data_IF_827913851025
#
_entry.id   IF_827913851025
#
_cell.length_a   1.000
_cell.length_b   1.000
_cell.length_c   1.000
_cell.angle_alpha   90.00
_cell.angle_beta   90.00
_cell.angle_gamma   90.00
#
_symmetry.space_group_name_H-M   'P 1'
#
loop_
_entity.id
_entity.type
_entity.pdbx_description
1 polymer ?
#
# COMPACT_ATOMS: atom_id res chain seq x y z
N UNK A 1 10.78 -1.94 -83.59
CA UNK A 1 9.82 -1.48 -82.72
C UNK A 1 11.02 -0.29 -81.56
N UNK A 2 11.44 0.79 -81.88
CA UNK A 2 11.56 1.50 -81.02
C UNK A 2 11.49 1.16 -79.51
N UNK A 3 12.24 0.85 -78.61
CA UNK A 3 12.40 0.86 -76.87
C UNK A 3 12.73 1.42 -76.55
N UNK A 4 11.70 2.43 -75.72
CA UNK A 4 12.05 3.63 -74.85
C UNK A 4 12.43 3.10 -73.21
N UNK A 5 13.62 3.35 -72.81
CA UNK A 5 14.39 2.60 -71.46
C UNK A 5 14.29 3.83 -70.39
N UNK A 6 13.97 3.21 -69.02
CA UNK A 6 13.50 3.65 -67.94
C UNK A 6 15.08 4.71 -67.83
N UNK A 7 14.62 6.07 -67.36
CA UNK A 7 15.67 6.75 -66.64
C UNK A 7 16.84 6.23 -66.09
N UNK A 8 16.37 5.28 -64.42
CA UNK A 8 17.54 4.64 -64.09
C UNK A 8 18.67 3.42 -64.95
N UNK A 9 18.11 3.19 -65.97
CA UNK A 9 18.81 2.21 -67.05
C UNK A 9 19.61 3.20 -67.12
N UNK A 10 18.87 3.95 -67.82
CA UNK A 10 20.56 5.76 -68.48
C UNK A 10 21.37 5.69 -67.17
N UNK A 11 21.17 6.16 -66.54
CA UNK A 11 21.91 6.18 -65.61
C UNK A 11 22.48 5.70 -64.51
N UNK A 12 22.06 4.45 -64.68
CA UNK A 12 22.88 2.99 -64.12
C UNK A 12 24.09 2.74 -65.26
N UNK A 13 24.29 3.13 -66.46
CA UNK A 13 24.98 2.80 -67.90
C UNK A 13 25.91 3.32 -67.56
N UNK A 14 25.81 4.54 -67.50
CA UNK A 14 26.56 6.55 -67.54
C UNK A 14 27.05 6.22 -66.16
N UNK A 15 26.70 5.01 -65.08
CA UNK A 15 27.50 5.11 -64.15
C UNK A 15 28.55 3.98 -63.66
N UNK A 16 28.20 3.09 -65.01
CA UNK A 16 29.00 1.96 -65.11
C UNK A 16 28.53 0.89 -64.34
N UNK A 17 27.65 0.61 -63.46
CA UNK A 17 26.87 -0.27 -62.99
C UNK A 17 25.68 -0.93 -63.59
N UNK A 18 25.47 -0.82 -64.81
CA UNK A 18 24.43 -1.61 -65.48
C UNK A 18 24.76 -2.58 -65.16
N UNK A 19 23.97 -4.42 -65.17
CA UNK A 19 24.07 -5.72 -65.17
C UNK A 19 24.69 -5.79 -66.37
N UNK A 20 25.84 -6.84 -66.65
CA UNK A 20 26.21 -7.44 -68.40
C UNK A 20 25.25 -7.97 -68.85
N UNK A 21 24.15 -8.89 -67.95
CA UNK A 21 23.02 -9.20 -69.03
C UNK A 21 21.98 -8.08 -69.91
N UNK A 22 21.60 -7.33 -69.26
CA UNK A 22 20.84 -6.49 -69.83
C UNK A 22 21.73 -4.93 -70.73
N UNK A 23 22.85 -5.21 -70.45
CA UNK A 23 23.58 -4.44 -71.15
C UNK A 23 24.25 -4.98 -72.99
N UNK A 24 24.13 -6.51 -72.80
CA UNK A 24 24.05 -7.09 -74.19
C UNK A 24 22.76 -6.62 -74.83
N UNK A 25 21.51 -6.59 -74.37
CA UNK A 25 20.34 -6.73 -74.90
C UNK A 25 19.75 -4.98 -75.82
N UNK A 26 21.09 -3.93 -75.39
CA UNK A 26 20.62 -2.76 -75.75
C UNK A 26 21.60 -2.65 -77.36
N UNK A 27 21.15 -1.96 -78.20
CA UNK A 27 21.37 -1.95 -79.29
C UNK A 27 22.34 -0.35 -79.39
N UNK A 28 23.63 -1.04 -79.73
CA UNK A 28 25.15 -0.44 -79.75
C UNK A 28 24.93 1.37 -80.53
N UNK A 29 24.09 1.37 -81.03
CA UNK A 29 23.43 3.03 -81.38
C UNK A 29 23.07 3.89 -80.13
N UNK A 30 22.10 2.81 -79.47
CA UNK A 30 21.19 3.65 -77.96
C UNK A 30 22.30 3.77 -77.53
N UNK A 31 23.46 3.17 -76.60
CA UNK A 31 24.58 2.95 -75.97
C UNK A 31 25.41 3.94 -76.48
N UNK A 32 25.77 4.86 -77.59
CA UNK A 32 26.43 5.45 -78.18
C UNK A 32 25.88 7.13 -77.71
N UNK A 33 24.27 7.04 -78.11
CA UNK A 33 23.58 8.25 -77.50
C UNK A 33 23.75 8.28 -76.33
N UNK A 34 23.68 7.60 -75.44
CA UNK A 34 23.85 7.59 -73.91
C UNK A 34 25.11 7.96 -73.23
N UNK A 35 25.90 7.70 -73.76
CA UNK A 35 27.35 8.12 -73.67
C UNK A 35 27.49 9.32 -73.76
N UNK A 36 27.25 10.21 -74.95
CA UNK A 36 26.88 11.51 -75.48
C UNK A 36 25.89 12.24 -74.56
N UNK A 37 24.97 11.87 -74.00
CA UNK A 37 23.55 12.10 -73.19
C UNK A 37 24.25 13.28 -72.39
N UNK A 38 24.03 14.65 -72.45
CA UNK A 38 24.09 15.48 -70.94
C UNK A 38 22.85 15.40 -70.19
N UNK A 39 23.34 14.66 -68.99
CA UNK A 39 22.62 14.51 -67.84
C UNK A 39 21.97 16.16 -66.80
N UNK A 40 22.94 17.22 -67.23
CA UNK A 40 22.47 17.95 -66.18
C UNK A 40 21.68 18.61 -67.05
N UNK A 41 21.21 18.53 -67.84
CA UNK A 41 19.34 19.09 -68.68
C UNK A 41 18.15 17.84 -68.24
N UNK A 42 18.45 17.24 -67.84
CA UNK A 42 17.57 16.69 -66.93
C UNK A 42 16.84 17.14 -65.24
N UNK A 43 15.37 17.67 -65.63
CA UNK A 43 14.91 18.18 -64.45
C UNK A 43 14.68 17.34 -62.99
N UNK A 44 15.56 17.63 -61.93
CA UNK A 44 15.62 17.10 -60.67
C UNK A 44 16.96 16.51 -60.51
N UNK A 45 18.00 16.71 -61.33
CA UNK A 45 19.67 16.10 -61.33
C UNK A 45 20.06 16.74 -59.72
N UNK A 46 20.26 17.82 -59.75
CA UNK A 46 20.71 19.12 -58.48
C UNK A 46 19.88 17.89 -57.10
N UNK A 47 18.67 17.31 -56.91
CA UNK A 47 18.45 17.04 -55.84
C UNK A 47 19.14 15.18 -55.81
N UNK A 48 19.49 14.71 -56.97
CA UNK A 48 19.37 12.89 -56.92
C UNK A 48 21.09 13.12 -56.71
N UNK A 49 22.17 14.52 -56.71
CA UNK A 49 23.27 14.62 -56.52
C UNK A 49 23.98 14.65 -55.20
N UNK A 50 22.81 15.05 -54.56
CA UNK A 50 23.51 15.40 -52.83
C UNK A 50 23.20 13.78 -52.58
N UNK A 51 22.13 12.77 -52.79
CA UNK A 51 22.33 11.27 -52.99
C UNK A 51 23.41 10.56 -53.45
N UNK A 52 24.77 11.00 -54.07
CA UNK A 52 25.71 9.99 -54.67
C UNK A 52 26.07 9.90 -53.39
N UNK A 53 26.85 10.78 -52.34
CA UNK A 53 27.65 10.44 -51.38
C UNK A 53 26.81 9.31 -50.62
N UNK A 54 25.88 9.85 -50.38
CA UNK A 54 25.25 8.57 -48.92
C UNK A 54 24.92 7.39 -49.77
N UNK A 55 24.51 7.14 -51.68
CA UNK A 55 24.55 6.19 -52.10
C UNK A 55 26.06 5.28 -51.83
N UNK A 56 26.89 5.98 -52.07
CA UNK A 56 28.50 5.34 -52.31
C UNK A 56 28.80 4.92 -50.92
N UNK A 57 28.38 5.29 -49.90
CA UNK A 57 28.21 4.66 -48.50
C UNK A 57 27.35 3.86 -48.21
N UNK A 58 26.29 3.78 -48.47
CA UNK A 58 25.48 2.48 -48.34
C UNK A 58 26.00 1.61 -49.26
N UNK A 59 26.70 1.56 -50.89
CA UNK A 59 26.97 0.48 -51.65
C UNK A 59 28.16 0.13 -50.77
N UNK A 60 29.51 0.90 -50.06
CA UNK A 60 30.18 0.23 -49.78
C UNK A 60 29.78 -0.28 -48.34
N UNK A 61 29.00 0.12 -47.16
CA UNK A 61 28.54 -0.49 -46.43
C UNK A 61 27.75 -1.87 -46.86
N UNK A 62 27.02 -1.72 -48.18
CA UNK A 62 26.63 -3.16 -48.24
C UNK A 62 27.83 -4.23 -49.05
N UNK A 63 28.96 -3.83 -49.99
CA UNK A 63 30.28 -4.68 -50.37
C UNK A 63 30.56 -5.33 -48.49
N UNK A 64 30.78 -4.97 -47.75
CA UNK A 64 31.14 -5.74 -46.21
C UNK A 64 29.99 -6.59 -45.72
N UNK A 65 30.61 -7.27 -46.02
CA UNK A 65 28.96 -8.64 -45.44
C UNK A 65 29.43 -8.84 -43.85
N UNK A 66 30.58 -8.08 -43.33
CA UNK A 66 30.33 -7.97 -41.35
C UNK A 66 29.27 -7.30 -41.02
N UNK A 67 29.77 -5.93 -41.87
CA UNK A 67 28.98 -4.60 -41.94
C UNK A 67 27.52 -5.01 -41.66
N UNK A 68 26.88 -5.42 -42.52
CA UNK A 68 25.00 -6.18 -43.08
C UNK A 68 25.53 -7.29 -42.09
N UNK A 69 25.81 -8.05 -41.77
CA UNK A 69 25.47 -8.90 -40.55
C UNK A 69 25.08 -7.64 -39.43
N UNK A 70 26.46 -7.01 -38.78
CA UNK A 70 25.85 -6.44 -37.48
C UNK A 70 25.03 -5.46 -38.16
N UNK A 71 24.44 -4.77 -38.85
CA UNK A 71 23.16 -3.88 -38.92
C UNK A 71 22.10 -4.70 -39.16
N UNK A 72 21.96 -6.09 -39.60
CA UNK A 72 20.67 -6.76 -39.41
C UNK A 72 20.63 -7.26 -38.00
N UNK A 73 21.42 -7.67 -36.99
CA UNK A 73 21.47 -8.31 -35.90
C UNK A 73 21.09 -7.14 -34.77
N UNK A 74 21.46 -5.88 -34.98
CA UNK A 74 21.69 -4.71 -34.43
C UNK A 74 19.77 -4.06 -34.31
N UNK A 75 19.71 -4.43 -36.06
CA UNK A 75 18.13 -4.04 -36.34
C UNK A 75 17.04 -5.15 -36.01
N UNK A 76 17.25 -6.12 -35.60
CA UNK A 76 16.77 -7.42 -35.00
C UNK A 76 16.31 -7.09 -33.43
N UNK A 77 17.61 -7.03 -32.82
CA UNK A 77 17.89 -6.31 -31.54
C UNK A 77 16.84 -5.30 -30.96
N UNK A 78 16.81 -4.50 -32.01
CA UNK A 78 15.92 -2.89 -32.02
C UNK A 78 14.18 -3.21 -32.21
N UNK A 79 14.15 -4.63 -33.08
CA UNK A 79 12.41 -4.80 -33.66
C UNK A 79 12.37 -5.56 -31.72
N UNK A 80 13.33 -6.47 -31.24
CA UNK A 80 13.03 -7.92 -30.27
C UNK A 80 13.25 -6.38 -28.84
N UNK A 81 13.33 -6.08 -28.70
CA UNK A 81 13.65 -4.24 -27.89
C UNK A 81 12.33 -3.99 -27.36
N UNK A 82 11.96 -3.33 -29.03
CA UNK A 82 10.64 -2.18 -29.35
C UNK A 82 9.69 -2.77 -28.64
N UNK A 83 9.23 -4.82 -29.17
CA UNK A 83 8.20 -5.29 -28.15
C UNK A 83 8.07 -5.49 -27.15
N UNK A 84 9.44 -5.75 -26.47
CA UNK A 84 9.58 -5.91 -25.07
C UNK A 84 9.24 -4.83 -24.43
N UNK A 85 9.58 -3.42 -24.54
CA UNK A 85 9.23 -2.08 -24.16
C UNK A 85 8.02 -1.81 -24.06
N UNK A 86 6.90 -2.21 -25.33
CA UNK A 86 5.76 -1.91 -25.26
C UNK A 86 4.57 -2.98 -24.83
N UNK A 87 4.43 -4.34 -24.99
CA UNK A 87 4.32 -5.34 -24.75
C UNK A 87 4.16 -5.66 -23.17
N UNK A 88 5.44 -5.70 -22.26
CA UNK A 88 5.48 -6.19 -21.04
C UNK A 88 5.25 -5.03 -19.84
N UNK A 89 4.20 -5.09 -19.17
CA UNK A 89 4.25 -4.81 -17.48
C UNK A 89 5.39 -5.32 -16.91
N UNK A 90 5.97 -6.20 -16.94
CA UNK A 90 6.94 -6.09 -16.34
C UNK A 90 8.46 -4.98 -16.45
N UNK A 91 8.51 -4.49 -17.58
CA UNK A 91 9.41 -3.82 -18.01
C UNK A 91 8.95 -2.12 -17.63
N UNK A 92 7.58 -1.99 -17.29
CA UNK A 92 7.49 -0.44 -17.04
C UNK A 92 7.35 -0.67 -15.51
N UNK A 93 7.47 -1.65 -14.82
CA UNK A 93 7.49 -2.13 -13.24
C UNK A 93 9.20 -2.12 -12.95
N UNK A 94 9.80 -2.63 -14.04
CA UNK A 94 11.25 -2.36 -13.47
C UNK A 94 11.96 -0.95 -13.63
N UNK A 95 11.17 -0.17 -15.02
CA UNK A 95 11.69 1.29 -14.88
C UNK A 95 11.29 2.03 -13.52
N UNK A 96 10.19 2.02 -13.33
CA UNK A 96 9.71 2.68 -12.06
C UNK A 96 10.85 2.08 -11.16
N UNK A 97 11.57 1.22 -10.85
CA UNK A 97 12.08 0.93 -10.00
C UNK A 97 13.75 1.41 -10.35
N UNK A 98 14.20 1.52 -11.33
CA UNK A 98 15.53 2.04 -11.99
C UNK A 98 15.33 3.15 -12.74
N UNK A 99 14.65 4.60 -12.37
CA UNK A 99 14.47 5.45 -12.83
C UNK A 99 15.91 6.63 -13.30
N UNK A 100 16.65 6.71 -12.37
CA UNK A 100 18.30 7.00 -12.68
C UNK A 100 18.95 6.41 -13.47
N UNK A 101 18.84 5.35 -14.02
CA UNK A 101 19.60 4.51 -15.08
C UNK A 101 18.58 4.85 -16.57
N UNK A 102 17.47 4.75 -16.38
CA UNK A 102 16.74 5.36 -17.41
C UNK A 102 16.86 6.56 -18.21
N UNK A 103 16.82 7.53 -16.89
CA UNK A 103 17.47 9.19 -16.86
C UNK A 103 18.36 9.11 -17.73
N UNK A 104 19.51 8.47 -17.51
CA UNK A 104 20.95 8.67 -17.95
C UNK A 104 21.56 7.82 -19.45
N UNK A 105 20.39 6.24 -19.39
CA UNK A 105 20.64 6.19 -20.76
C UNK A 105 19.79 6.89 -21.68
N UNK A 106 18.73 7.40 -21.47
CA UNK A 106 17.70 7.95 -22.56
C UNK A 106 18.91 9.18 -22.69
N UNK A 107 19.18 10.01 -21.57
CA UNK A 107 20.66 11.67 -22.36
C UNK A 107 21.65 10.76 -22.64
N UNK A 108 22.04 9.59 -22.95
CA UNK A 108 23.10 8.96 -24.13
C UNK A 108 22.71 8.91 -25.11
N UNK A 109 21.73 8.48 -24.93
CA UNK A 109 20.52 8.20 -26.59
C UNK A 109 20.52 9.25 -27.16
N UNK A 110 19.96 10.42 -26.64
CA UNK A 110 19.85 11.71 -27.20
C UNK A 110 20.61 12.40 -28.42
N UNK A 111 22.05 11.88 -27.74
CA UNK A 111 23.06 12.28 -28.91
C UNK A 111 22.86 11.58 -30.02
N UNK A 112 22.31 10.24 -30.38
CA UNK A 112 22.34 10.13 -31.59
C UNK A 112 20.67 10.47 -32.44
N UNK A 113 19.81 10.34 -31.38
CA UNK A 113 18.23 10.67 -31.99
C UNK A 113 17.60 11.52 -31.28
N UNK A 114 16.40 12.33 -31.74
CA UNK A 114 15.82 13.32 -30.67
C UNK A 114 15.37 12.94 -29.63
N UNK A 115 15.42 13.82 -28.50
CA UNK A 115 14.38 13.24 -27.34
C UNK A 115 13.02 12.34 -27.52
N UNK A 116 11.67 13.00 -28.13
CA UNK A 116 10.75 12.22 -28.53
C UNK A 116 11.05 10.65 -29.09
N UNK A 117 12.01 10.36 -29.70
CA UNK A 117 12.00 9.32 -30.53
C UNK A 117 12.65 8.15 -29.51
N UNK A 118 13.50 8.69 -28.35
CA UNK A 118 14.09 8.37 -27.37
C UNK A 118 13.15 7.40 -26.18
N UNK A 119 12.20 8.63 -26.18
CA UNK A 119 11.06 8.47 -25.13
C UNK A 119 9.96 7.10 -25.30
N UNK A 120 9.68 7.51 -26.94
CA UNK A 120 8.66 6.34 -27.96
C UNK A 120 9.43 4.84 -27.86
N UNK A 121 11.02 4.72 -27.29
CA UNK A 121 11.28 3.74 -27.74
C UNK A 121 11.15 2.78 -26.53
N UNK A 122 11.27 3.17 -25.14
CA UNK A 122 11.24 3.07 -23.98
C UNK A 122 9.64 3.46 -23.10
N UNK A 123 8.72 3.54 -24.40
CA UNK A 123 7.39 4.08 -23.43
C UNK A 123 6.82 4.83 -22.39
N UNK A 124 7.96 5.80 -22.27
CA UNK A 124 7.95 7.11 -22.06
C UNK A 124 7.46 8.27 -21.62
N UNK A 125 6.70 8.84 -21.35
CA UNK A 125 5.76 9.74 -21.66
C UNK A 125 6.95 11.80 -21.12
N UNK A 126 6.78 11.97 -21.92
CA UNK A 126 7.96 13.52 -22.01
C UNK A 126 7.40 14.48 -20.47
N UNK A 127 6.33 13.84 -19.52
CA UNK A 127 5.93 14.16 -18.44
C UNK A 127 7.03 13.19 -17.31
N UNK A 128 6.93 12.40 -17.23
CA UNK A 128 7.32 10.90 -17.01
C UNK A 128 8.83 11.26 -16.61
N UNK A 129 10.03 11.63 -17.46
CA UNK A 129 11.18 11.22 -18.20
C UNK A 129 11.65 12.84 -16.99
N UNK A 130 10.86 13.80 -17.52
CA UNK A 130 11.34 15.50 -16.92
C UNK A 130 11.03 15.17 -15.67
N UNK A 131 10.27 14.50 -14.80
CA UNK A 131 9.83 14.32 -13.36
C UNK A 131 10.63 12.98 -12.55
N UNK A 132 11.00 12.31 -13.58
CA UNK A 132 12.59 11.23 -12.92
C UNK A 132 14.13 12.16 -13.28
N UNK A 133 14.05 12.85 -13.90
CA UNK A 133 15.41 13.56 -14.43
C UNK A 133 15.42 14.71 -12.89
N UNK A 134 14.05 15.56 -13.16
CA UNK A 134 13.94 16.49 -12.18
C UNK A 134 13.98 16.07 -10.66
N UNK A 135 13.89 14.84 -10.33
CA UNK A 135 13.78 14.19 -8.98
C UNK A 135 15.09 14.62 -7.78
N UNK A 136 14.75 15.18 -7.24
CA UNK A 136 15.54 15.96 -5.91
C UNK A 136 15.64 14.93 -4.81
N UNK A 137 16.50 13.97 -4.63
CA UNK A 137 16.11 13.35 -3.43
C UNK A 137 16.25 14.66 -2.02
N UNK A 138 15.17 14.41 -1.07
CA UNK A 138 15.23 16.01 0.06
C UNK A 138 15.76 14.66 0.88
N UNK A 139 16.98 14.96 1.66
CA UNK A 139 17.40 14.59 2.90
C UNK A 139 16.65 15.26 4.12
N UNK A 140 15.78 16.20 3.48
CA UNK A 140 15.09 17.11 5.01
C UNK A 140 13.89 16.54 4.80
N UNK A 141 13.39 15.92 4.12
CA UNK A 141 12.33 14.78 4.22
C UNK A 141 12.04 13.60 4.53
N UNK A 142 11.63 13.43 5.42
CA UNK A 142 11.40 11.75 5.67
C UNK A 142 10.55 10.65 4.49
N UNK A 143 10.44 11.41 3.75
CA UNK A 143 9.84 10.51 2.46
C UNK A 143 11.06 10.50 1.20
N UNK A 144 12.21 11.31 1.80
CA UNK A 144 13.40 11.76 0.56
C UNK A 144 12.01 12.72 -1.04
N UNK A 145 10.99 13.37 -0.44
CA UNK A 145 10.86 14.20 -1.26
C UNK A 145 11.00 15.27 -0.88
N UNK A 146 11.15 16.53 -1.81
CA UNK A 146 10.69 18.03 -1.29
C UNK A 146 9.41 18.46 -1.18
N UNK A 147 9.35 19.05 -0.14
CA UNK A 147 8.61 19.87 0.28
C UNK A 147 7.45 20.39 -0.48
N UNK A 148 8.64 21.84 -1.57
CA UNK A 148 7.78 22.37 -2.25
C UNK A 148 7.28 22.22 -3.70
N UNK A 149 7.94 20.85 -4.09
CA UNK A 149 7.65 20.59 -5.26
C UNK A 149 6.10 18.98 -4.96
N UNK A 150 6.23 18.84 -3.73
CA UNK A 150 5.02 18.19 -3.12
C UNK A 150 5.14 18.61 -1.98
N UNK A 151 3.89 19.32 -2.16
CA UNK A 151 3.39 20.49 -1.22
C UNK A 151 2.06 19.88 -0.42
N UNK A 152 1.59 19.15 -0.49
CA UNK A 152 0.68 17.81 0.19
C UNK A 152 1.28 16.75 1.03
N UNK A 153 2.57 16.85 1.05
CA UNK A 153 3.06 16.04 2.16
C UNK A 153 3.02 16.79 3.80
N UNK A 154 2.69 16.05 4.32
CA UNK A 154 2.69 15.93 6.34
C UNK A 154 4.34 17.06 6.52
N UNK A 155 3.87 18.14 7.05
CA UNK A 155 4.37 19.26 7.34
C UNK A 155 5.59 18.68 8.68
N UNK A 156 6.56 18.83 8.83
CA UNK A 156 7.57 18.60 9.60
C UNK A 156 7.14 18.55 10.99
N UNK A 157 6.08 19.41 11.72
CA UNK A 157 5.45 19.41 13.26
C UNK A 157 4.58 18.18 12.72
N UNK A 158 3.75 17.43 11.88
CA UNK A 158 2.97 16.78 12.01
C UNK A 158 3.74 15.47 11.79
N UNK A 159 5.07 15.35 11.27
CA UNK A 159 5.87 14.28 11.35
C UNK A 159 6.66 14.33 12.78
N UNK A 160 6.60 15.24 13.49
CA UNK A 160 7.37 15.21 14.54
C UNK A 160 6.30 14.68 16.11
N UNK A 161 4.92 15.42 15.44
CA UNK A 161 3.82 14.66 16.55
C UNK A 161 3.53 13.12 16.42
N UNK A 162 3.81 12.69 14.97
CA UNK A 162 3.58 11.32 14.79
C UNK A 162 5.02 10.36 15.62
N UNK A 163 6.21 10.70 15.24
CA UNK A 163 7.23 10.49 16.05
C UNK A 163 6.85 10.28 17.83
N UNK A 164 6.67 11.48 17.82
CA UNK A 164 6.04 11.66 19.59
C UNK A 164 5.62 10.69 20.39
N UNK A 165 4.26 10.13 19.59
CA UNK A 165 3.50 9.31 19.80
C UNK A 165 3.83 8.26 19.87
N UNK A 166 4.13 7.55 18.48
CA UNK A 166 5.14 6.48 18.68
C UNK A 166 6.20 5.67 19.17
N UNK A 167 6.98 6.81 19.88
CA UNK A 167 8.21 6.86 20.87
C UNK A 167 7.79 6.75 22.20
N UNK A 168 6.33 6.73 22.79
CA UNK A 168 5.83 7.07 24.02
C UNK A 168 5.68 5.80 24.35
N UNK A 169 6.43 5.41 25.24
CA UNK A 169 6.26 4.25 26.37
C UNK A 169 5.24 3.42 26.83
N UNK A 170 3.93 4.47 26.92
CA UNK A 170 3.03 4.06 27.44
C UNK A 170 1.94 3.65 26.61
N UNK A 171 2.06 4.06 24.86
CA UNK A 171 1.69 3.57 24.17
C UNK A 171 1.93 2.09 23.53
N UNK A 172 3.03 2.33 23.62
CA UNK A 172 3.79 1.05 22.92
C UNK A 172 3.05 -0.17 22.90
N UNK A 173 2.07 -0.62 23.91
CA UNK A 173 1.52 -1.81 23.51
C UNK A 173 0.37 -1.74 22.62
N UNK A 174 -0.25 -0.44 22.50
CA UNK A 174 -1.57 -0.27 21.84
C UNK A 174 -0.91 -0.70 20.31
N UNK A 175 -2.09 -0.65 19.62
CA UNK A 175 -2.04 -0.86 17.79
C UNK A 175 -1.94 0.55 17.50
N UNK A 176 -1.46 0.65 16.79
CA UNK A 176 -1.16 1.78 15.80
C UNK A 176 -2.45 2.36 15.27
N UNK A 177 -3.66 2.28 15.27
CA UNK A 177 -4.61 2.64 14.55
C UNK A 177 -5.20 3.06 16.18
N UNK A 178 -4.84 2.79 17.16
CA UNK A 178 -5.81 3.54 18.56
C UNK A 178 -4.87 5.42 18.68
N UNK A 179 -3.64 4.37 18.29
CA UNK A 179 -2.43 5.57 18.96
C UNK A 179 -3.29 6.73 17.75
N UNK A 180 -3.63 6.50 16.46
CA UNK A 180 -3.92 7.40 15.67
C UNK A 180 -5.08 7.90 15.93
N UNK A 181 -6.22 7.41 16.38
CA UNK A 181 -7.46 8.21 16.69
C UNK A 181 -7.21 9.16 17.80
N UNK A 182 -5.90 8.13 18.82
CA UNK A 182 -5.61 9.02 20.18
C UNK A 182 -5.42 10.55 19.61
N UNK A 183 -4.18 10.54 18.79
CA UNK A 183 -3.61 11.76 17.99
C UNK A 183 -4.62 12.85 17.59
N UNK A 184 -6.08 12.01 16.53
CA UNK A 184 -6.80 13.50 16.11
C UNK A 184 -7.54 13.78 17.66
N UNK A 185 -7.72 12.85 18.15
CA UNK A 185 -8.75 13.41 19.72
C UNK A 185 -7.79 14.71 20.37
N UNK A 186 -6.61 14.21 20.65
CA UNK A 186 -5.67 15.26 21.51
C UNK A 186 -5.21 16.34 20.60
N UNK A 187 -5.91 16.26 18.95
CA UNK A 187 -5.70 17.66 18.14
C UNK A 187 -4.20 17.96 17.79
N UNK A 188 -3.47 16.91 17.73
CA UNK A 188 -2.10 16.52 17.61
C UNK A 188 -1.87 16.82 16.18
N UNK A 189 -3.20 16.55 15.18
CA UNK A 189 -2.84 16.74 13.77
C UNK A 189 -3.46 15.16 13.09
N UNK A 190 -4.13 16.34 11.83
CA UNK A 190 -5.09 15.68 10.92
C UNK A 190 -4.76 14.63 9.91
N UNK A 191 -5.10 13.98 9.39
CA UNK A 191 -4.35 13.48 8.36
C UNK A 191 -5.70 11.99 7.80
N UNK A 192 -5.20 11.52 7.35
CA UNK A 192 -5.61 10.25 6.62
C UNK A 192 -4.93 9.39 7.21
N UNK A 193 -5.60 7.74 7.77
CA UNK A 193 -5.37 6.67 8.44
C UNK A 193 -3.99 5.95 7.35
N UNK A 194 -4.31 6.02 5.83
CA UNK A 194 -3.47 5.65 5.12
C UNK A 194 -2.38 6.58 5.23
N UNK A 195 -1.91 7.70 5.25
CA UNK A 195 -1.02 8.83 5.66
C UNK A 195 -0.43 8.52 6.62
N UNK A 196 -0.67 8.37 7.57
CA UNK A 196 -0.74 7.90 9.15
C UNK A 196 0.42 6.38 8.71
N UNK A 197 -0.61 5.50 8.67
CA UNK A 197 0.55 4.31 8.41
C UNK A 197 1.65 4.42 7.44
N UNK A 198 1.85 5.47 6.58
CA UNK A 198 2.78 5.59 5.11
C UNK A 198 3.94 6.19 5.97
N UNK A 199 3.58 6.54 6.59
CA UNK A 199 5.05 7.65 7.68
C UNK A 199 5.19 7.00 8.62
N UNK A 200 4.14 6.26 9.43
CA UNK A 200 4.69 5.60 10.87
C UNK A 200 5.27 3.77 10.36
N UNK A 201 5.13 3.65 8.93
CA UNK A 201 6.03 2.45 8.48
C UNK A 201 7.56 2.91 8.37
N UNK A 202 7.43 3.85 7.36
CA UNK A 202 8.73 4.12 7.42
C UNK A 202 9.77 4.49 8.42
N UNK A 203 9.00 5.61 9.64
CA UNK A 203 10.03 5.74 10.88
C UNK A 203 10.06 4.16 11.38
N UNK A 204 9.14 2.87 11.08
CA UNK A 204 9.82 1.66 11.88
C UNK A 204 10.60 0.74 11.01
N UNK A 205 10.79 1.56 9.79
CA UNK A 205 11.41 0.27 9.06
C UNK A 205 13.17 1.61 9.34
N UNK A 206 12.95 2.38 8.98
CA UNK A 206 14.17 3.14 9.58
C UNK A 206 15.03 3.15 10.96
N UNK A 207 14.18 2.46 11.96
CA UNK A 207 14.62 2.53 12.90
C UNK A 207 14.12 3.76 14.13
N UNK A 208 13.53 5.10 13.61
CA UNK A 208 13.15 6.01 13.90
C UNK A 208 12.64 5.69 15.45
N UNK A 209 11.86 4.54 15.41
CA UNK A 209 11.05 3.97 16.77
C UNK A 209 10.67 2.61 17.18
N UNK A 210 10.17 2.44 18.47
CA UNK A 210 10.30 0.85 19.11
C UNK A 210 9.48 -0.03 17.53
N UNK A 211 9.93 -1.07 17.33
CA UNK A 211 9.14 -2.18 16.64
C UNK A 211 7.68 -2.17 17.24
N UNK A 212 7.41 -2.70 16.66
CA UNK A 212 5.64 -3.14 16.86
C UNK A 212 5.60 -4.71 16.47
N UNK A 213 4.58 -5.38 17.27
CA UNK A 213 4.60 -6.98 16.58
C UNK A 213 3.74 -6.98 15.47
N UNK A 214 3.80 -7.82 14.45
CA UNK A 214 3.09 -8.13 13.43
C UNK A 214 1.93 -9.22 13.72
N UNK A 215 0.48 -8.72 13.69
CA UNK A 215 -0.50 -9.54 14.02
C UNK A 215 -0.80 -10.05 12.33
N UNK A 216 -0.97 -11.22 12.08
CA UNK A 216 -1.53 -11.76 10.87
C UNK A 216 -3.53 -11.73 11.05
N UNK A 217 -3.71 -11.44 9.58
CA UNK A 217 -4.94 -11.14 9.67
C UNK A 217 -5.83 -12.35 9.51
N UNK A 218 -6.52 -13.19 9.90
CA UNK A 218 -7.23 -14.19 9.60
C UNK A 218 -8.70 -13.37 8.53
N UNK A 219 -9.13 -14.63 7.39
CA UNK A 219 -10.54 -13.94 6.77
C UNK A 219 -11.43 -14.40 8.04
N UNK A 220 -12.15 -13.67 8.52
CA UNK A 220 -13.44 -14.73 8.66
C UNK A 220 -14.58 -13.78 8.93
N UNK A 221 -15.61 -14.44 9.15
CA UNK A 221 -17.12 -13.41 9.20
C UNK A 221 -17.21 -13.26 10.63
N UNK A 222 -17.18 -12.41 11.54
CA UNK A 222 -18.02 -12.52 12.69
C UNK A 222 -19.48 -11.66 13.19
N UNK A 223 -19.90 -12.73 13.87
CA UNK A 223 -21.23 -11.99 13.99
C UNK A 223 -21.31 -10.37 15.01
N UNK A 224 -22.37 -9.37 14.44
CA UNK A 224 -22.46 -8.09 14.71
C UNK A 224 -23.26 -7.52 15.63
N UNK A 225 -23.36 -6.81 16.18
CA UNK A 225 -24.58 -6.52 16.73
C UNK A 225 -25.09 -4.97 15.95
N UNK A 226 -26.10 -4.40 16.58
CA UNK A 226 -26.19 -2.86 15.74
C UNK A 226 -26.48 -1.96 16.84
N UNK A 227 -26.81 -2.45 18.24
CA UNK A 227 -26.43 -1.36 19.24
C UNK A 227 -26.07 -2.31 20.60
N UNK A 228 -25.50 -1.60 21.54
CA UNK A 228 -25.09 -2.18 22.56
C UNK A 228 -26.32 -2.91 23.62
N UNK A 229 -25.99 -3.98 24.43
CA UNK A 229 -26.56 -4.76 25.06
C UNK A 229 -27.59 -5.65 24.49
N UNK A 230 -27.15 -6.00 22.74
CA UNK A 230 -27.91 -6.63 21.95
C UNK A 230 -27.19 -8.08 21.96
N UNK A 231 -26.42 -8.51 21.71
CA UNK A 231 -24.92 -9.58 22.00
C UNK A 231 -24.21 -9.47 22.85
N UNK A 232 -24.04 -10.24 23.80
CA UNK A 232 -22.96 -10.61 25.06
C UNK A 232 -22.20 -11.43 24.65
N UNK A 233 -20.52 -11.21 24.85
CA UNK A 233 -19.48 -12.44 24.95
C UNK A 233 -19.55 -12.90 25.88
N UNK A 234 -19.41 -14.06 26.53
CA UNK A 234 -18.74 -14.57 28.14
C UNK A 234 -18.02 -15.47 27.40
N UNK A 235 -16.67 -15.70 28.36
CA UNK A 235 -15.64 -16.79 27.87
C UNK A 235 -14.98 -16.61 29.55
N UNK A 236 -13.70 -17.72 29.23
CA UNK A 236 -12.94 -17.91 30.15
C UNK A 236 -11.66 -17.82 29.79
N UNK A 237 -10.35 -17.07 30.25
CA UNK A 237 -9.03 -17.19 30.04
C UNK A 237 -8.33 -17.44 31.08
N UNK A 238 -7.52 -18.66 30.73
CA UNK A 238 -6.54 -18.84 31.98
C UNK A 238 -5.20 -17.94 32.04
N UNK A 239 -4.90 -17.80 33.32
CA UNK A 239 -3.74 -16.86 33.86
C UNK A 239 -2.96 -17.82 34.50
N UNK A 240 -1.72 -17.81 34.63
CA UNK A 240 -0.45 -18.17 35.28
C UNK A 240 0.32 -17.45 36.56
N UNK A 241 0.64 -17.56 37.44
CA UNK A 241 1.58 -16.69 38.57
C UNK A 241 3.06 -17.44 38.11
N UNK A 242 3.71 -16.45 38.21
CA UNK A 242 5.29 -16.84 38.83
C UNK A 242 5.37 -18.40 39.53
N UNK A 243 4.78 -18.39 40.42
CA UNK A 243 4.59 -19.82 41.09
C UNK A 243 3.46 -20.85 40.42
N UNK A 244 3.22 -20.62 39.18
CA UNK A 244 2.65 -21.81 38.83
C UNK A 244 1.13 -21.92 39.30
N UNK A 245 0.75 -21.29 39.80
CA UNK A 245 -0.94 -20.77 40.61
C UNK A 245 -1.43 -20.65 39.04
N UNK A 246 -2.95 -21.36 39.14
CA UNK A 246 -3.77 -21.24 38.11
C UNK A 246 -4.50 -20.06 38.19
N UNK A 247 -4.78 -19.08 37.23
CA UNK A 247 -5.85 -18.36 37.96
C UNK A 247 -6.78 -17.88 36.40
N UNK A 248 -8.21 -17.86 36.84
CA UNK A 248 -8.97 -18.15 35.89
C UNK A 248 -10.21 -17.16 35.46
N UNK A 249 -10.16 -16.15 34.65
CA UNK A 249 -10.20 -14.98 34.18
C UNK A 249 -11.51 -14.94 33.66
N UNK A 250 -12.90 -14.49 33.98
CA UNK A 250 -14.01 -14.65 33.85
C UNK A 250 -14.18 -13.62 33.26
N UNK A 251 -14.73 -13.21 31.73
CA UNK A 251 -14.50 -12.02 31.06
C UNK A 251 -16.18 -11.73 30.26
N UNK A 252 -17.03 -11.13 30.58
CA UNK A 252 -18.11 -10.57 29.89
C UNK A 252 -18.01 -9.22 29.02
N UNK A 253 -18.45 -9.34 27.64
CA UNK A 253 -18.05 -8.65 26.72
C UNK A 253 -19.23 -7.78 26.06
N UNK A 254 -19.66 -6.81 25.70
CA UNK A 254 -20.66 -6.17 24.79
C UNK A 254 -20.06 -6.45 23.38
N UNK A 255 -20.55 -6.95 22.67
CA UNK A 255 -20.45 -7.04 20.75
C UNK A 255 -20.03 -5.96 20.62
N UNK A 256 -21.47 -4.66 20.49
CA UNK A 256 -21.24 -3.39 20.12
C UNK A 256 -20.24 -2.48 19.85
N UNK A 257 -20.09 -1.88 21.29
CA UNK A 257 -19.45 -1.05 22.29
C UNK A 257 -18.22 -1.65 22.38
N UNK A 258 -17.80 -2.87 22.14
CA UNK A 258 -16.72 -4.00 22.93
C UNK A 258 -16.20 -3.36 24.27
N UNK A 259 -17.15 -3.10 25.02
CA UNK A 259 -17.05 -2.57 26.20
C UNK A 259 -16.81 -4.04 27.34
N UNK A 260 -15.73 -4.15 28.06
CA UNK A 260 -15.70 -5.18 28.92
C UNK A 260 -16.68 -4.87 30.08
N UNK A 261 -17.92 -5.48 30.22
CA UNK A 261 -19.38 -5.32 31.04
C UNK A 261 -18.54 -5.70 32.85
N UNK A 262 -18.43 -7.04 32.71
CA UNK A 262 -17.49 -7.48 34.17
C UNK A 262 -16.86 -8.23 33.78
N UNK A 263 -15.77 -8.73 34.87
CA UNK A 263 -14.67 -9.48 34.78
C UNK A 263 -14.39 -9.69 36.85
N UNK A 264 -14.29 -11.27 36.51
CA UNK A 264 -14.09 -12.05 37.65
C UNK A 264 -12.86 -13.03 38.05
N UNK A 265 -11.93 -12.48 38.25
CA UNK A 265 -10.63 -13.34 38.70
C UNK A 265 -10.99 -14.34 40.01
N UNK A 266 -10.11 -15.76 39.56
CA UNK A 266 -10.16 -16.41 40.69
C UNK A 266 -9.09 -17.78 40.51
N UNK A 267 -8.81 -18.41 41.53
CA UNK A 267 -7.97 -19.86 41.75
C UNK A 267 -9.10 -20.80 41.36
N UNK A 268 -10.19 -20.57 41.41
CA UNK A 268 -10.77 -22.06 40.97
C UNK A 268 -12.23 -22.01 39.56
N UNK A 269 -11.78 -23.13 39.18
CA UNK A 269 -12.81 -22.94 37.53
C UNK A 269 -14.30 -23.39 38.12
N UNK A 270 -15.19 -22.53 37.87
CA UNK A 270 -16.74 -23.21 38.17
C UNK A 270 -18.20 -22.48 37.29
N UNK A 271 -19.06 -23.20 37.28
CA UNK A 271 -19.90 -22.47 36.64
C UNK A 271 -21.05 -21.11 38.17
N UNK A 272 -20.33 -21.14 38.99
CA UNK A 272 -21.01 -20.43 39.82
C UNK A 272 -20.53 -19.21 40.00
N UNK A 273 -19.04 -19.20 39.76
CA UNK A 273 -17.97 -18.02 39.11
C UNK A 273 -18.37 -17.12 37.77
N UNK A 274 -18.87 -18.31 37.05
CA UNK A 274 -19.24 -17.11 35.21
C UNK A 274 -20.93 -16.74 35.86
N UNK A 275 -21.55 -17.43 36.55
CA UNK A 275 -22.81 -16.85 36.97
C UNK A 275 -22.86 -15.80 37.33
N UNK A 276 -22.04 -15.52 38.59
CA UNK A 276 -21.67 -14.53 39.14
C UNK A 276 -21.22 -13.13 38.48
N UNK A 277 -20.12 -13.40 37.65
CA UNK A 277 -19.83 -12.53 36.67
C UNK A 277 -20.27 -12.10 35.48
N UNK A 278 -21.41 -13.42 34.79
CA UNK A 278 -22.48 -12.66 34.23
C UNK A 278 -23.40 -11.52 35.37
N UNK A 279 -23.72 -12.20 36.17
CA UNK A 279 -24.84 -11.18 37.10
C UNK A 279 -24.39 -10.01 37.46
N UNK A 280 -23.09 -9.77 37.81
CA UNK A 280 -22.03 -8.50 38.10
C UNK A 280 -22.19 -7.50 36.44
N UNK A 281 -22.22 -8.17 35.16
CA UNK A 281 -22.27 -7.24 34.41
C UNK A 281 -23.67 -6.82 33.91
N UNK A 282 -24.72 -7.61 33.64
CA UNK A 282 -26.08 -7.25 33.67
C UNK A 282 -26.51 -5.95 34.75
N UNK A 283 -25.94 -5.96 35.80
CA UNK A 283 -26.18 -5.11 36.71
C UNK A 283 -27.81 -4.87 37.06
N UNK A 284 -28.15 -3.92 37.62
CA UNK A 284 -29.57 -3.68 37.59
C UNK A 284 -30.81 -3.47 36.45
N UNK A 285 -30.48 -4.16 35.55
CA UNK A 285 -31.49 -4.95 34.09
C UNK A 285 -32.03 -3.48 33.27
N UNK A 286 -31.67 -2.56 33.30
CA UNK A 286 -32.41 -1.38 32.88
C UNK A 286 -32.13 -0.96 31.94
N UNK A 287 -30.99 -1.73 31.07
CA UNK A 287 -30.17 -1.52 29.75
C UNK A 287 -30.46 -2.66 28.75
N UNK A 288 -31.40 -3.82 29.24
CA UNK A 288 -31.28 -4.98 28.46
C UNK A 288 -32.37 -4.44 27.49
N UNK A 289 -31.93 -5.23 26.17
CA UNK A 289 -32.99 -5.19 24.84
C UNK A 289 -33.25 -6.65 24.65
N UNK A 290 -34.83 -6.47 24.27
CA UNK A 290 -35.55 -8.09 24.39
C UNK A 290 -34.48 -8.68 23.08
N UNK A 291 -34.68 -9.95 23.64
CA UNK A 291 -33.94 -10.68 23.05
C UNK A 291 -32.39 -10.83 22.74
N UNK A 292 -31.43 -10.43 23.94
CA UNK A 292 -30.31 -9.63 24.02
C UNK A 292 -29.88 -11.57 23.91
N UNK A 293 -28.82 -11.45 23.30
CA UNK A 293 -28.22 -12.86 23.02
C UNK A 293 -27.01 -13.33 23.84
N UNK A 294 -26.96 -13.94 24.70
CA UNK A 294 -25.30 -14.13 25.33
C UNK A 294 -24.95 -15.43 24.49
N UNK A 295 -23.43 -15.11 23.78
CA UNK A 295 -22.57 -16.42 23.55
C UNK A 295 -21.87 -16.70 24.27
N UNK A 296 -21.99 -17.96 24.31
CA UNK A 296 -20.92 -18.61 24.93
C UNK A 296 -20.16 -20.48 23.93
N UNK A 297 -18.67 -20.56 24.79
CA UNK A 297 -18.60 -21.68 23.95
C UNK A 297 -19.08 -22.87 24.50
N UNK A 298 -18.62 -24.35 24.21
CA UNK A 298 -19.42 -25.30 25.08
C UNK A 298 -18.48 -25.68 26.30
N UNK A 299 -18.24 -25.13 26.76
CA UNK A 299 -17.64 -25.09 28.04
C UNK A 299 -18.52 -25.56 29.36
N UNK A 300 -18.24 -26.31 30.28
CA UNK A 300 -18.91 -26.90 31.50
C UNK A 300 -19.62 -25.80 32.40
N UNK A 301 -18.45 -24.77 32.95
CA UNK A 301 -18.99 -23.21 33.00
C UNK A 301 -19.88 -23.09 32.60
N UNK A 302 -20.39 -22.63 31.65
CA UNK A 302 -21.69 -22.08 30.56
C UNK A 302 -22.71 -22.82 30.72
N UNK A 303 -22.78 -24.55 31.35
CA UNK A 303 -23.85 -25.29 31.33
C UNK A 303 -24.83 -25.30 32.88
N UNK A 304 -25.38 -26.38 33.02
CA UNK A 304 -25.84 -26.45 34.49
C UNK A 304 -26.84 -24.97 34.98
N UNK A 305 -26.45 -24.41 36.58
CA UNK A 305 -27.00 -23.18 36.78
C UNK A 305 -26.52 -21.99 35.62
N UNK A 306 -25.91 -21.83 35.06
CA UNK A 306 -25.76 -20.73 34.00
C UNK A 306 -26.81 -20.94 32.96
N UNK A 307 -26.77 -21.71 32.69
CA UNK A 307 -28.07 -22.16 31.25
C UNK A 307 -29.65 -22.18 32.32
N UNK A 308 -29.97 -22.62 33.36
CA UNK A 308 -31.11 -22.58 33.53
C UNK A 308 -31.59 -21.14 34.60
N UNK A 309 -30.32 -20.39 34.70
CA UNK A 309 -30.45 -18.77 35.33
C UNK A 309 -30.63 -18.09 33.74
N UNK A 310 -30.75 -18.01 32.30
CA UNK A 310 -30.45 -17.45 31.56
C UNK A 310 -31.90 -17.88 31.15
N UNK A 311 -32.15 -19.31 31.13
CA UNK A 311 -33.63 -19.91 30.52
C UNK A 311 -34.50 -18.82 31.39
N UNK A 312 -35.01 -18.73 32.66
CA UNK A 312 -35.81 -17.78 33.48
C UNK A 312 -35.47 -16.27 33.43
N UNK A 313 -34.78 -16.04 32.92
CA UNK A 313 -35.01 -14.35 32.13
C UNK A 313 -35.67 -13.83 30.91
N UNK A 314 -36.58 -13.44 30.94
CA UNK A 314 -37.45 -13.22 29.25
C UNK A 314 -36.87 -12.66 28.62
N UNK A 315 -36.02 -11.65 28.36
CA UNK A 315 -35.27 -10.67 27.57
C UNK A 315 -34.10 -11.55 27.25
N UNK A 316 -33.68 -12.96 27.30
CA UNK A 316 -32.18 -13.34 27.08
C UNK A 316 -32.58 -14.46 26.74
N UNK A 317 -31.37 -14.66 25.44
CA UNK A 317 -31.30 -16.13 24.77
C UNK A 317 -29.74 -16.87 24.84
N UNK A 318 -29.05 -17.98 25.44
CA UNK A 318 -28.16 -18.73 25.21
C UNK A 318 -27.78 -18.83 23.99
N UNK A 319 -26.77 -18.94 23.39
CA UNK A 319 -26.46 -19.69 22.20
C UNK A 319 -24.79 -19.61 22.66
N UNK A 320 -24.30 -21.44 22.63
CA UNK A 320 -22.95 -22.10 21.98
C UNK A 320 -22.67 -21.94 20.79
N UNK A 321 -21.39 -21.44 20.42
CA UNK A 321 -20.40 -21.28 19.83
C UNK A 321 -20.19 -22.20 18.31
N UNK A 322 -20.67 -22.30 17.59
CA UNK A 322 -20.06 -23.57 16.37
C UNK A 322 -21.03 -24.55 16.84
N UNK A 323 -22.30 -24.16 17.90
CA UNK A 323 -23.31 -26.00 17.91
C UNK A 323 -24.83 -25.30 17.28
N UNK A 324 -24.95 -24.26 18.32
CA UNK A 324 -26.01 -22.86 18.11
C UNK A 324 -25.75 -22.25 16.72
N UNK A 325 -24.81 -21.71 16.65
CA UNK A 325 -24.17 -20.27 15.51
C UNK A 325 -23.00 -20.83 15.09
N UNK A 326 -23.50 -20.86 13.81
CA UNK A 326 -21.34 -21.03 12.49
C UNK A 326 -20.68 -20.16 13.47
N UNK A 327 -20.91 -18.97 14.04
CA UNK A 327 -20.03 -18.15 14.25
C UNK A 327 -19.17 -18.47 15.15
N UNK A 328 -17.50 -18.86 15.75
CA UNK A 328 -16.81 -19.11 16.49
C UNK A 328 -17.26 -17.33 17.97
N UNK A 329 -16.60 -17.74 19.21
CA UNK A 329 -16.60 -16.86 20.05
C UNK A 329 -15.52 -15.64 19.94
N UNK A 330 -15.24 -16.13 18.89
CA UNK A 330 -14.17 -15.03 18.50
C UNK A 330 -13.73 -12.97 18.83
N UNK A 331 -14.99 -12.98 19.44
CA UNK A 331 -14.78 -11.39 19.72
C UNK A 331 -13.92 -11.62 21.40
N UNK A 332 -14.58 -11.80 22.20
CA UNK A 332 -13.83 -11.89 23.29
C UNK A 332 -12.90 -13.33 23.21
N UNK A 333 -12.32 -13.91 22.93
CA UNK A 333 -10.98 -14.42 22.55
C UNK A 333 -10.14 -13.15 21.68
N UNK A 334 -10.72 -12.33 21.02
CA UNK A 334 -9.79 -11.46 20.45
C UNK A 334 -9.12 -10.44 21.47
N UNK A 335 -10.12 -10.00 22.59
CA UNK A 335 -10.14 -9.68 23.60
C UNK A 335 -9.20 -9.94 24.42
N UNK A 336 -9.44 -11.44 24.91
CA UNK A 336 -8.68 -12.44 25.94
C UNK A 336 -6.98 -12.01 25.51
N UNK A 337 -6.77 -12.40 23.90
CA UNK A 337 -5.32 -12.40 23.24
C UNK A 337 -4.70 -11.21 23.47
N UNK A 338 -5.90 -10.08 23.03
CA UNK A 338 -5.28 -8.30 23.53
C UNK A 338 -4.65 -8.50 24.81
N UNK A 339 -5.71 -8.64 25.85
CA UNK A 339 -5.50 -8.31 27.59
C UNK A 339 -4.01 -8.98 27.90
N UNK A 340 -4.03 -10.15 27.23
CA UNK A 340 -2.78 -11.39 27.90
C UNK A 340 -1.59 -10.94 26.84
N UNK A 341 -1.32 -10.45 25.77
CA UNK A 341 -0.41 -10.17 25.27
C UNK A 341 -0.21 -8.91 24.84
N UNK A 342 -0.79 -7.71 25.20
CA UNK A 342 -0.73 -6.28 25.14
C UNK A 342 -0.58 -5.87 26.53
N UNK A 343 -0.95 -6.26 27.30
CA UNK A 343 -1.52 -5.74 29.16
C UNK A 343 -0.41 -6.71 29.59
N UNK A 344 -0.83 -7.42 30.18
CA UNK A 344 -0.56 -8.25 31.30
C UNK A 344 0.33 -9.30 31.24
N UNK A 345 0.59 -9.60 30.16
CA UNK A 345 2.39 -10.71 29.84
C UNK A 345 3.11 -9.62 29.42
N UNK A 346 3.36 -8.59 30.10
CA UNK A 346 4.38 -7.50 30.01
C UNK A 346 5.04 -7.29 31.71
N UNK A 347 4.12 -7.96 32.88
CA UNK A 347 4.28 -7.88 33.77
C UNK A 347 4.39 -9.49 34.16
N UNK A 348 5.11 -9.37 35.31
CA UNK A 348 5.44 -10.88 36.29
C UNK A 348 4.20 -10.93 36.83
N UNK A 349 3.08 -12.03 37.10
CA UNK A 349 1.92 -11.76 38.34
C UNK A 349 2.45 -12.69 39.38
N UNK A 350 3.01 -12.41 40.50
CA UNK A 350 3.36 -12.92 40.99
C UNK A 350 2.55 -14.08 42.13
N UNK A 351 1.66 -13.01 42.85
CA UNK A 351 0.25 -13.60 43.11
C UNK A 351 -0.93 -13.33 42.68
N UNK A 352 -2.04 -14.08 42.85
CA UNK A 352 -3.78 -13.22 42.98
C UNK A 352 -3.79 -12.05 42.96
N UNK A 353 -3.10 -11.88 44.45
CA UNK A 353 -3.62 -9.98 44.30
C UNK A 353 -2.54 -8.88 43.58
N UNK A 354 -1.29 -9.32 42.66
CA UNK A 354 -1.12 -8.92 41.95
C UNK A 354 -1.36 -9.06 40.93
N UNK A 355 -1.75 -10.01 40.41
CA UNK A 355 -2.46 -10.47 39.14
C UNK A 355 -4.03 -9.58 39.25
N UNK A 356 -5.11 -9.55 39.91
CA UNK A 356 -6.13 -8.30 40.51
C UNK A 356 -5.52 -6.76 40.25
N UNK A 357 -4.64 -6.66 40.20
CA UNK A 357 -4.20 -5.10 39.88
C UNK A 357 -3.50 -4.78 38.82
N UNK A 358 -3.23 -5.72 38.12
CA UNK A 358 -2.22 -5.58 37.00
C UNK A 358 -3.58 -5.89 35.97
N UNK A 359 -4.40 -6.93 35.78
CA UNK A 359 -5.79 -6.97 35.36
C UNK A 359 -6.64 -5.82 35.39
N UNK A 360 -6.79 -4.89 36.61
CA UNK A 360 -7.79 -4.08 36.78
C UNK A 360 -7.14 -2.83 35.83
N UNK A 361 -5.64 -2.62 35.84
CA UNK A 361 -5.40 -1.51 35.08
C UNK A 361 -5.81 -1.97 33.55
N UNK A 362 -5.46 -2.92 33.47
CA UNK A 362 -5.32 -3.69 31.86
C UNK A 362 -6.31 -3.61 31.45
N UNK A 363 -7.56 -3.74 32.40
CA UNK A 363 -9.20 -3.12 31.33
C UNK A 363 -9.55 -1.66 31.23
N UNK A 364 -8.71 -0.85 33.01
CA UNK A 364 -8.86 0.48 32.22
C UNK A 364 -8.49 1.26 31.23
N UNK A 365 -7.24 1.05 31.36
CA UNK A 365 -6.19 1.16 30.41
C UNK A 365 -6.93 0.63 28.34
N UNK A 366 -7.84 -0.71 28.41
CA UNK A 366 -8.13 -1.28 27.56
C UNK A 366 -9.43 -0.18 26.81
N UNK A 367 -9.95 0.36 28.34
CA UNK A 367 -11.56 1.78 28.07
C UNK A 367 -11.38 2.85 28.00
N UNK A 368 -9.90 2.90 27.66
CA UNK A 368 -9.80 4.54 27.58
C UNK A 368 -9.35 4.57 26.64
N UNK A 369 -8.93 3.64 25.52
CA UNK A 369 -8.54 3.21 24.68
C UNK A 369 -9.37 3.43 23.07
N UNK A 370 -9.30 4.76 22.16
CA UNK A 370 -9.95 4.49 20.89
C UNK A 370 -9.97 3.25 19.73
N UNK A 371 -11.02 2.85 19.52
CA UNK A 371 -10.91 1.85 18.70
C UNK A 371 -11.58 2.27 17.43
N UNK A 372 -10.47 1.41 16.46
CA UNK A 372 -11.30 1.90 14.79
C UNK A 372 -12.39 1.38 14.31
N UNK A 373 -13.05 0.53 15.07
CA UNK A 373 -14.31 -0.14 14.70
C UNK A 373 -15.62 0.96 15.69
N UNK A 374 -15.10 1.83 16.07
CA UNK A 374 -16.04 3.05 17.11
C UNK A 374 -15.48 4.11 16.30
N UNK A 375 -15.11 4.50 15.06
CA UNK A 375 -14.53 5.55 14.35
C UNK A 375 -13.82 6.33 15.82
N UNK A 376 -12.60 5.97 16.34
CA UNK A 376 -11.86 6.87 17.37
C UNK A 376 -12.63 7.12 18.82
N UNK A 377 -13.82 6.40 18.99
CA UNK A 377 -14.61 6.60 20.24
C UNK A 377 -14.01 5.19 21.42
N UNK A 378 -14.10 5.36 22.40
CA UNK A 378 -13.78 4.64 23.10
C UNK A 378 -14.73 3.42 23.49
N UNK A 379 -14.64 2.52 23.96
CA UNK A 379 -15.61 1.21 24.35
C UNK A 379 -16.83 1.79 25.41
N UNK A 380 -16.51 2.29 26.07
CA UNK A 380 -16.86 3.29 27.51
C UNK A 380 -17.95 4.30 27.24
N UNK A 381 -17.38 4.73 25.58
CA UNK A 381 -18.29 6.25 25.15
C UNK A 381 -19.11 5.79 24.30
N UNK A 382 -19.29 4.53 23.70
CA UNK A 382 -20.04 3.83 23.20
C UNK A 382 -21.44 3.06 23.74
N UNK A 383 -20.59 2.29 25.12
CA UNK A 383 -21.63 2.12 25.97
C UNK A 383 -22.45 3.11 26.74
N UNK A 384 -22.10 3.92 26.88
CA UNK A 384 -22.76 5.34 27.46
C UNK A 384 -23.66 5.81 26.63
N UNK A 385 -23.89 5.57 25.30
CA UNK A 385 -24.75 6.37 24.01
C UNK A 385 -23.77 6.86 23.00
N UNK A 386 -22.74 7.15 22.76
CA UNK A 386 -22.30 7.62 21.77
C UNK A 386 -22.42 6.92 20.41
N UNK A 387 -22.77 7.59 19.56
CA UNK A 387 -22.67 6.79 18.37
C UNK A 387 -21.24 6.94 17.34
N UNK A 388 -20.65 6.17 16.99
CA UNK A 388 -19.61 6.03 16.31
C UNK A 388 -20.47 6.60 14.88
N UNK A 389 -19.49 7.58 14.63
CA UNK A 389 -19.39 8.70 13.21
C UNK A 389 -17.66 8.26 12.69
N UNK A 390 -18.02 7.89 11.18
CA UNK A 390 -17.01 8.13 10.66
C UNK A 390 -16.42 9.20 9.93
N UNK A 391 -17.27 10.42 10.01
CA UNK A 391 -17.16 11.31 9.44
C UNK A 391 -16.36 12.36 10.18
N UNK A 392 -16.40 12.22 11.96
CA UNK A 392 -15.81 12.75 13.35
C UNK A 392 -14.79 13.55 13.22
N UNK A 393 -13.48 12.90 11.85
CA UNK A 393 -12.39 13.73 12.35
C UNK A 393 -12.46 14.23 10.71
N UNK A 394 -13.31 13.95 9.62
CA UNK A 394 -12.77 14.33 8.65
C UNK A 394 -12.98 15.61 7.59
N UNK A 395 -13.18 16.62 8.28
CA UNK A 395 -13.27 18.05 8.00
C UNK A 395 -12.43 18.55 8.53
N UNK A 396 -11.90 18.14 9.53
CA UNK A 396 -10.16 18.78 10.03
C UNK A 396 -9.39 17.91 9.38
N UNK A 397 -8.85 17.40 8.95
CA UNK A 397 -8.58 16.23 7.79
C UNK A 397 -7.90 17.06 6.46
N UNK A 398 -9.48 17.45 6.13
CA UNK A 398 -9.54 17.99 4.50
C UNK A 398 -9.10 19.51 5.36
N UNK A 399 -9.45 20.06 6.41
CA UNK A 399 -8.62 21.58 6.45
C UNK A 399 -7.02 21.45 6.54
N UNK A 400 -6.46 20.64 7.45
CA UNK A 400 -4.77 20.32 7.48
C UNK A 400 -4.82 19.85 6.02
N UNK A 401 -5.15 18.92 5.36
CA UNK A 401 -4.90 18.71 3.61
C UNK A 401 -4.93 20.50 2.74
N UNK A 402 -6.06 21.26 3.00
CA UNK A 402 -5.72 22.40 2.67
C UNK A 402 -4.37 23.29 3.01
N UNK A 403 -4.06 23.20 4.04
CA UNK A 403 -2.86 24.32 4.90
C UNK A 403 -1.75 23.46 4.31
N UNK A 404 -1.04 22.62 4.39
CA UNK A 404 -0.07 21.90 3.88
C UNK A 404 0.91 22.19 2.64
N UNK A 405 0.19 22.90 1.89
CA UNK A 405 0.62 23.42 0.73
C UNK A 405 1.09 25.19 0.73
N UNK A 406 0.63 25.46 1.47
CA UNK A 406 0.56 26.98 2.20
C UNK A 406 2.36 26.87 2.75
N UNK A 407 2.02 26.26 3.90
CA UNK A 407 3.04 25.66 4.85
C UNK A 407 4.54 25.18 4.06
N UNK A 408 4.57 23.97 3.44
CA UNK A 408 5.25 23.64 3.02
C UNK A 408 6.13 23.93 1.44
N UNK A 409 5.33 25.11 0.67
CA UNK A 409 5.89 26.04 -0.59
C UNK A 409 6.89 26.98 0.26
N UNK A 410 6.41 27.50 1.56
CA UNK A 410 7.01 28.31 2.11
C UNK A 410 8.46 28.08 2.86
N UNK A 411 8.84 26.74 3.37
CA UNK A 411 10.06 25.87 3.41
C UNK A 411 11.09 26.45 2.81
N UNK A 412 11.81 27.53 3.51
CA UNK A 412 13.42 28.12 2.78
C UNK A 412 14.38 26.68 2.81
N UNK A 413 13.97 25.82 2.45
CA UNK A 413 15.12 24.75 2.52
C UNK A 413 16.02 25.11 0.50
N UNK A 414 17.09 25.45 0.88
CA UNK A 414 18.42 25.39 -0.22
C UNK A 414 18.63 24.33 -0.86
N UNK A 415 18.18 23.53 -0.45
CA UNK A 415 19.07 21.98 -0.71
C UNK A 415 18.10 21.25 -1.90
N UNK A 416 16.92 22.14 -2.32
CA UNK A 416 16.38 21.28 -3.28
C UNK A 416 15.97 22.68 -4.69
N UNK A 417 16.89 23.91 -4.60
CA UNK A 417 16.45 25.04 -5.46
C UNK A 417 17.23 24.43 -7.08
#
# INVERSE_FOLDING_TARGET
MKRSYHSDVIISFQLGVLQPEILQQIPSSTLHNWKHRNLAKLVGTKQCLINEQHIRMVKDFLKHKQALRLAKAAYLAFKILKIFTHASNAFRKWGKNNKKFLVEKIQHLTCYIPLNKALKLFDISSQAYHRWKNQVNCDNSLMRLCHKTHPFQLCSDEVANIKKYLSDKSLLHWPLVSIYYQMLRQSAGYMSLATFYKYSRCMLDKGMVPLRRKGQKKKYTPIKATDPWQILHMDITLLKTSGNQRLYLYILQDNFSRAILSWTLSTEYGAAIALNNLKKGLGNKQNLKENTLVICDDGSENKGIVKTYLEKQPLMQQAVAQKDIIQSNSMVEALNKRLKYHFIFRHTLNDEADALQVIGNAVNDYHQQPLRVLHGLTAMEVLKGNIPDKTLFSDKIKEAAMKRPQINKQNACTACS
#
